data_IF_355416168081
#
_entry.id   IF_355416168081
#
_cell.length_a   1.000
_cell.length_b   1.000
_cell.length_c   1.000
_cell.angle_alpha   90.00
_cell.angle_beta   90.00
_cell.angle_gamma   90.00
#
_symmetry.space_group_name_H-M   'P 1'
#
loop_
_entity.id
_entity.type
_entity.pdbx_description
1 polymer ?
#
# COMPACT_ATOMS: atom_id res chain seq x y z
N UNK A 1 -7.16 -3.55 -22.78
CA UNK A 1 -8.39 -3.15 -21.65
C UNK A 1 -8.65 -4.59 -21.82
N UNK A 2 -8.33 -5.31 -20.59
CA UNK A 2 -8.21 -6.72 -20.34
C UNK A 2 -10.19 -6.53 -19.27
N UNK A 3 -10.95 -7.37 -19.17
CA UNK A 3 -12.33 -7.58 -18.54
C UNK A 3 -12.02 -8.71 -17.97
N UNK A 4 -12.24 -8.81 -16.20
CA UNK A 4 -11.59 -9.80 -15.90
C UNK A 4 -13.36 -11.07 -15.89
N UNK A 5 -13.53 -12.25 -16.22
CA UNK A 5 -14.20 -13.22 -16.26
C UNK A 5 -14.54 -13.98 -14.88
N UNK A 6 -15.99 -14.24 -14.70
CA UNK A 6 -16.38 -14.70 -13.50
C UNK A 6 -17.11 -16.10 -13.45
N UNK A 7 -16.77 -17.31 -12.41
CA UNK A 7 -17.30 -18.44 -12.67
C UNK A 7 -17.98 -18.67 -11.64
N UNK A 8 -19.27 -18.93 -11.70
CA UNK A 8 -20.31 -19.25 -10.95
C UNK A 8 -20.17 -20.52 -10.48
N UNK A 9 -20.76 -20.84 -9.40
CA UNK A 9 -21.30 -22.16 -8.57
C UNK A 9 -20.93 -22.41 -6.66
N UNK A 10 -21.77 -21.92 -5.97
CA UNK A 10 -21.95 -22.85 -5.17
C UNK A 10 -23.67 -22.82 -4.60
N UNK A 11 -23.99 -23.83 -4.34
CA UNK A 11 -25.42 -23.12 -3.58
C UNK A 11 -25.80 -23.24 -2.23
N UNK A 12 -26.76 -22.44 -1.90
CA UNK A 12 -27.20 -21.67 -0.29
C UNK A 12 -27.70 -23.04 0.70
N UNK A 13 -26.96 -23.55 1.66
CA UNK A 13 -27.46 -24.12 2.42
C UNK A 13 -28.58 -24.35 3.39
N UNK A 14 -28.41 -22.82 3.64
CA UNK A 14 -29.52 -22.20 5.02
C UNK A 14 -30.71 -21.83 4.51
N UNK A 15 -31.43 -21.68 3.23
CA UNK A 15 -32.46 -21.32 3.10
C UNK A 15 -32.50 -19.95 3.41
N UNK A 16 -32.29 -18.39 3.38
CA UNK A 16 -32.05 -17.53 4.24
C UNK A 16 -32.54 -16.49 2.90
N UNK A 17 -32.34 -16.67 1.79
CA UNK A 17 -32.85 -16.05 0.76
C UNK A 17 -34.23 -15.02 0.86
N UNK A 18 -35.20 -15.34 2.10
CA UNK A 18 -36.33 -14.65 1.70
C UNK A 18 -36.61 -13.43 2.68
N UNK A 19 -35.48 -12.72 4.04
CA UNK A 19 -35.88 -12.60 4.84
C UNK A 19 -35.23 -11.37 4.99
N UNK A 20 -34.50 -10.58 3.77
CA UNK A 20 -33.80 -9.36 3.90
C UNK A 20 -33.58 -9.46 2.27
N UNK A 21 -33.92 -8.11 1.21
CA UNK A 21 -33.89 -8.24 0.37
C UNK A 21 -32.39 -6.94 0.10
N UNK A 22 -31.49 -7.69 1.39
CA UNK A 22 -30.15 -6.89 1.39
C UNK A 22 -29.21 -8.15 0.76
N UNK A 23 -28.96 -8.05 -0.43
CA UNK A 23 -27.85 -8.92 -1.15
C UNK A 23 -26.39 -8.47 -0.36
N UNK A 24 -26.15 -10.14 0.14
CA UNK A 24 -25.15 -9.42 1.41
C UNK A 24 -23.85 -10.59 0.52
N UNK A 25 -24.50 -11.47 -0.91
CA UNK A 25 -23.62 -12.06 -1.47
C UNK A 25 -21.84 -11.39 -1.79
N UNK A 26 -22.52 -9.95 -1.50
CA UNK A 26 -20.65 -9.21 -2.05
C UNK A 26 -19.94 -9.00 -0.67
N UNK A 27 -20.71 -9.09 0.52
CA UNK A 27 -19.69 -8.88 1.43
C UNK A 27 -19.09 -10.11 2.14
N UNK A 28 -19.01 -10.98 1.72
CA UNK A 28 -18.39 -12.25 1.86
C UNK A 28 -17.75 -12.98 0.91
N UNK A 29 -17.39 -12.21 -0.48
CA UNK A 29 -16.77 -12.89 -1.61
C UNK A 29 -15.84 -11.92 -2.48
N UNK A 30 -15.27 -10.68 -1.62
CA UNK A 30 -14.49 -10.35 -1.96
C UNK A 30 -13.12 -10.77 -1.80
N UNK A 31 -12.46 -12.08 -2.57
CA UNK A 31 -11.48 -12.32 -3.18
C UNK A 31 -10.82 -11.20 -3.86
N UNK A 32 -10.37 -10.51 -2.98
CA UNK A 32 -9.48 -9.42 -3.55
C UNK A 32 -8.75 -10.00 -4.68
N UNK A 33 -8.91 -9.94 -6.06
CA UNK A 33 -7.91 -10.58 -7.38
C UNK A 33 -6.70 -9.37 -7.36
N UNK A 34 -6.11 -9.70 -6.52
CA UNK A 34 -4.80 -8.78 -7.25
C UNK A 34 -3.75 -9.54 -8.14
N UNK A 35 -3.53 -8.69 -9.52
CA UNK A 35 -2.99 -8.60 -10.26
C UNK A 35 -2.25 -8.06 -10.49
N UNK A 36 -0.93 -8.72 -10.41
CA UNK A 36 0.35 -8.42 -10.22
C UNK A 36 0.62 -7.89 -11.98
N UNK A 37 -0.08 -8.12 -12.92
CA UNK A 37 0.09 -7.54 -14.31
C UNK A 37 -0.22 -6.01 -14.20
N UNK A 38 -1.34 -5.31 -13.39
CA UNK A 38 -1.43 -4.17 -12.90
C UNK A 38 -0.32 -3.55 -12.14
N UNK A 39 0.99 -3.86 -11.52
CA UNK A 39 1.59 -3.07 -10.82
C UNK A 39 2.23 -2.63 -12.08
N UNK A 40 2.87 -1.29 -12.26
CA UNK A 40 3.63 -0.47 -13.44
C UNK A 40 4.30 -1.28 -13.97
N UNK A 41 4.36 -0.61 -15.53
CA UNK A 41 5.41 -1.60 -16.07
C UNK A 41 7.43 -1.20 -15.71
N UNK A 42 7.38 -0.07 -14.93
CA UNK A 42 8.60 -0.09 -14.45
C UNK A 42 8.80 -0.55 -13.56
N UNK A 43 7.94 -1.47 -12.84
CA UNK A 43 8.85 -2.82 -11.83
C UNK A 43 8.58 -3.57 -12.26
N UNK A 44 8.29 -4.14 -13.29
CA UNK A 44 8.03 -5.64 -13.65
C UNK A 44 9.58 -6.25 -14.08
N UNK A 45 10.13 -5.60 -14.23
CA UNK A 45 11.40 -6.48 -14.20
C UNK A 45 12.71 -6.82 -12.65
N UNK A 46 11.77 -5.73 -11.74
CA UNK A 46 12.28 -5.81 -10.54
C UNK A 46 11.46 -7.10 -9.90
N UNK A 47 10.44 -7.31 -10.37
CA UNK A 47 9.49 -8.29 -10.16
C UNK A 47 9.58 -9.80 -9.93
N UNK A 48 10.48 -9.75 -11.70
CA UNK A 48 10.72 -10.78 -11.92
C UNK A 48 11.97 -11.40 -11.49
N UNK A 49 13.09 -10.28 -11.78
CA UNK A 49 14.27 -10.16 -11.22
C UNK A 49 14.66 -11.12 -9.61
N UNK A 50 13.82 -10.00 -8.81
CA UNK A 50 13.62 -10.37 -7.46
C UNK A 50 12.85 -11.70 -7.36
N UNK A 51 12.45 -12.45 -8.50
CA UNK A 51 11.37 -13.00 -7.47
C UNK A 51 10.39 -12.93 -6.39
N UNK A 52 9.72 -12.11 -6.49
CA UNK A 52 8.45 -11.46 -5.51
C UNK A 52 7.29 -11.61 -6.33
N UNK A 53 6.47 -12.07 -5.67
CA UNK A 53 5.12 -12.25 -5.87
C UNK A 53 4.57 -11.38 -5.07
N UNK A 54 4.12 -10.22 -5.35
CA UNK A 54 3.57 -8.95 -5.03
C UNK A 54 2.11 -9.24 -4.53
N UNK A 55 1.59 -9.69 -5.03
CA UNK A 55 0.30 -10.61 -4.79
C UNK A 55 0.08 -11.48 -3.24
N UNK A 56 1.01 -12.37 -3.16
CA UNK A 56 1.27 -12.90 -1.83
C UNK A 56 1.65 -11.55 -1.10
N UNK A 57 2.60 -11.21 -1.05
CA UNK A 57 2.58 -10.14 -0.09
C UNK A 57 1.17 -8.98 0.61
N UNK A 58 0.60 -9.24 -0.60
CA UNK A 58 -0.75 -8.02 -0.50
C UNK A 58 -1.40 -9.00 0.59
N UNK A 59 -1.62 -10.51 0.36
CA UNK A 59 -2.96 -11.61 0.50
C UNK A 59 -1.64 -11.98 2.47
N UNK A 60 -0.52 -11.45 1.97
CA UNK A 60 0.13 -11.98 3.72
C UNK A 60 0.01 -10.47 4.44
N UNK A 61 -0.01 -9.07 4.21
CA UNK A 61 -0.32 -8.09 4.68
C UNK A 61 -1.80 -8.09 5.56
N UNK A 62 -2.65 -8.14 4.88
CA UNK A 62 -4.04 -8.49 4.72
C UNK A 62 -4.31 -8.93 6.23
N UNK A 63 -3.35 -10.08 6.40
CA UNK A 63 -3.44 -11.10 7.19
C UNK A 63 -2.50 -11.69 8.85
N UNK A 64 -1.59 -10.33 8.78
CA UNK A 64 -0.38 -10.56 9.59
C UNK A 64 -0.73 -10.00 10.57
N UNK A 65 0.03 -10.12 12.01
CA UNK A 65 -0.05 -9.00 13.18
C UNK A 65 0.20 -8.29 12.87
N UNK A 66 0.07 -6.49 13.94
CA UNK A 66 0.84 -5.41 13.34
C UNK A 66 2.56 -5.41 13.70
N UNK A 67 2.83 -6.36 14.47
CA UNK A 67 4.37 -6.84 15.26
C UNK A 67 5.00 -7.00 14.01
N UNK A 68 4.76 -8.13 13.06
CA UNK A 68 4.89 -8.95 11.98
C UNK A 68 5.12 -8.21 10.36
N UNK A 69 3.93 -7.07 10.42
CA UNK A 69 3.83 -6.23 9.54
C UNK A 69 5.20 -5.33 9.95
N UNK A 70 5.12 -4.74 11.47
CA UNK A 70 6.23 -3.59 11.40
C UNK A 70 7.50 -4.19 11.13
N UNK A 71 7.92 -5.78 11.58
CA UNK A 71 8.97 -6.22 11.26
C UNK A 71 9.42 -6.72 9.85
N UNK A 72 8.37 -6.81 8.60
CA UNK A 72 8.31 -7.08 7.56
C UNK A 72 9.19 -5.48 6.99
N UNK A 73 8.20 -4.42 7.13
CA UNK A 73 8.31 -2.81 6.18
C UNK A 73 9.76 -2.41 6.57
N UNK A 74 10.31 -2.27 7.87
CA UNK A 74 11.25 -1.40 8.63
C UNK A 74 12.67 -1.99 7.71
N UNK A 75 13.53 -1.10 7.99
CA UNK A 75 14.92 -1.58 7.59
C UNK A 75 15.62 -2.71 8.12
N UNK A 76 16.24 -3.44 7.10
CA UNK A 76 16.41 -4.98 7.16
C UNK A 76 15.24 -6.00 7.56
N UNK A 77 14.11 -5.37 7.24
CA UNK A 77 12.72 -6.46 7.12
C UNK A 77 12.81 -6.74 5.41
N UNK A 78 11.85 -8.13 5.56
CA UNK A 78 11.91 -8.72 4.50
C UNK A 78 11.62 -8.26 3.21
N UNK A 79 10.77 -6.54 3.17
CA UNK A 79 10.19 -5.88 2.41
C UNK A 79 10.91 -4.75 1.84
N UNK A 80 12.36 -4.97 2.56
CA UNK A 80 13.63 -3.59 2.66
C UNK A 80 14.48 -4.56 1.04
N UNK A 81 13.92 -4.02 0.27
CA UNK A 81 14.07 -4.33 -1.35
C UNK A 81 15.54 -3.99 -1.99
N UNK A 82 15.50 -2.60 -1.61
CA UNK A 82 16.70 -1.78 -1.59
C UNK A 82 18.53 -2.66 -1.00
N UNK A 83 18.05 -3.10 0.15
CA UNK A 83 18.74 -4.36 0.85
C UNK A 83 18.53 -5.24 0.34
N UNK A 84 17.86 -6.11 0.10
CA UNK A 84 17.51 -7.55 -0.44
C UNK A 84 17.69 -7.82 -1.80
N UNK A 85 18.10 -7.08 -2.71
CA UNK A 85 18.31 -6.82 -4.15
C UNK A 85 19.17 -6.13 -4.44
N UNK A 86 20.08 -5.78 -3.68
CA UNK A 86 21.59 -4.60 -4.29
C UNK A 86 22.11 -5.32 -5.07
N UNK A 87 22.60 -6.76 -4.86
CA UNK A 87 23.67 -7.48 -6.01
C UNK A 87 22.61 -7.74 -7.10
N UNK A 88 22.03 -7.74 -6.99
CA UNK A 88 21.10 -7.86 -8.87
C UNK A 88 21.13 -6.78 -9.95
N UNK A 89 22.01 -6.09 -9.74
CA UNK A 89 22.55 -4.58 -10.91
C UNK A 89 21.60 -3.71 -10.85
N UNK A 90 20.41 -3.94 -10.09
CA UNK A 90 18.81 -3.03 -10.27
C UNK A 90 19.31 -1.48 -9.79
N UNK A 91 18.76 -0.90 -10.51
CA UNK A 91 19.10 0.55 -10.15
C UNK A 91 18.37 1.07 -8.84
N UNK A 92 19.51 1.43 -7.94
CA UNK A 92 19.27 2.17 -6.50
C UNK A 92 17.66 2.99 -6.16
N UNK A 93 17.64 4.03 -7.25
CA UNK A 93 16.34 4.82 -7.09
C UNK A 93 14.87 3.90 -7.71
N UNK A 94 15.65 3.07 -8.28
CA UNK A 94 14.37 2.12 -9.30
C UNK A 94 13.99 1.29 -7.59
N UNK A 95 14.90 0.88 -7.20
CA UNK A 95 14.44 0.29 -5.87
C UNK A 95 13.99 0.96 -4.81
N UNK A 96 14.61 1.99 -4.40
CA UNK A 96 13.32 3.05 -3.73
C UNK A 96 12.24 3.62 -4.18
N UNK A 97 11.84 3.90 -5.41
CA UNK A 97 10.44 3.93 -5.92
C UNK A 97 9.64 2.80 -5.73
N UNK A 98 10.29 1.81 -6.16
CA UNK A 98 9.57 0.13 -6.23
C UNK A 98 8.99 -0.31 -4.49
N UNK A 99 10.38 0.12 -3.78
CA UNK A 99 9.51 -0.22 -2.04
C UNK A 99 8.63 0.63 -1.47
N UNK A 100 8.76 1.92 -1.92
CA UNK A 100 7.49 2.84 -1.45
C UNK A 100 6.01 2.50 -1.96
N UNK A 101 6.19 2.04 -3.45
CA UNK A 101 4.65 1.68 -3.88
C UNK A 101 4.30 0.58 -3.09
N UNK A 102 5.49 -0.34 -2.99
CA UNK A 102 4.82 -1.44 -2.43
C UNK A 102 4.54 -1.46 -0.92
N UNK A 103 5.36 -0.85 0.04
CA UNK A 103 4.44 -0.02 0.96
C UNK A 103 3.44 0.33 1.43
N UNK A 104 3.13 1.09 0.25
CA UNK A 104 1.66 1.69 -0.04
C UNK A 104 0.64 0.74 -0.15
N UNK A 105 1.18 -0.35 -1.25
CA UNK A 105 -0.03 -1.68 -1.13
C UNK A 105 0.04 -1.98 0.13
N UNK A 106 0.99 -2.81 0.60
CA UNK A 106 0.80 -3.73 1.97
C UNK A 106 0.34 -2.99 3.22
N UNK A 107 0.52 -1.59 3.14
CA UNK A 107 -0.41 -0.22 4.59
C UNK A 107 -1.56 -0.16 3.78
N UNK A 108 -2.36 -0.08 3.16
CA UNK A 108 -3.69 -0.27 2.36
C UNK A 108 -3.94 -1.54 3.19
N UNK A 109 -3.52 -2.81 2.17
CA UNK A 109 -3.70 -4.51 2.87
C UNK A 109 -3.92 -4.39 4.31
N UNK A 110 -2.85 -4.05 4.75
CA UNK A 110 -3.09 -4.09 6.31
C UNK A 110 -4.63 -3.18 7.24
N UNK A 111 -4.83 -2.23 6.38
CA UNK A 111 -5.93 -1.22 6.77
C UNK A 111 -5.79 -0.16 7.06
N UNK A 112 -4.11 0.59 6.97
CA UNK A 112 -3.91 2.10 6.57
C UNK A 112 -5.05 2.80 6.38
N UNK A 113 -5.60 4.10 6.45
CA UNK A 113 -5.55 5.07 5.23
C UNK A 113 -4.14 5.89 4.18
N UNK A 114 -4.75 6.35 3.53
CA UNK A 114 -3.91 6.92 2.75
C UNK A 114 -3.12 7.69 3.43
N UNK A 115 -3.18 8.70 4.31
CA UNK A 115 -2.61 9.71 5.13
C UNK A 115 -2.08 8.89 6.34
N UNK A 116 -1.87 8.12 6.95
CA UNK A 116 -1.44 7.33 7.59
C UNK A 116 -0.35 6.79 7.24
N UNK A 117 -0.82 5.91 6.07
CA UNK A 117 0.44 5.11 5.53
C UNK A 117 1.24 6.06 4.55
N UNK A 118 1.20 7.37 4.35
CA UNK A 118 2.37 7.83 3.66
C UNK A 118 3.49 8.73 5.13
N UNK A 119 2.56 8.83 5.72
CA UNK A 119 2.62 9.60 7.19
C UNK A 119 4.11 8.51 8.01
N UNK A 120 3.21 7.74 8.03
CA UNK A 120 4.26 6.66 8.88
C UNK A 120 5.47 5.97 7.98
N UNK A 121 5.65 6.24 6.49
CA UNK A 121 6.91 5.92 5.54
C UNK A 121 7.84 6.74 6.06
N UNK A 122 7.57 8.20 6.28
CA UNK A 122 8.23 9.62 5.87
C UNK A 122 8.74 9.29 7.75
N UNK A 123 8.08 9.32 8.71
CA UNK A 123 8.66 8.77 10.14
C UNK A 123 8.94 7.96 9.48
N UNK A 124 9.16 7.05 9.37
CA UNK A 124 10.47 6.22 9.45
C UNK A 124 11.56 6.55 9.14
N UNK A 125 11.75 7.05 7.70
CA UNK A 125 12.58 7.61 7.04
C UNK A 125 13.47 8.64 8.30
N UNK A 126 12.95 9.50 8.10
CA UNK A 126 13.44 10.88 9.39
C UNK A 126 13.89 10.10 10.46
N UNK A 127 13.62 9.34 10.98
CA UNK A 127 13.73 8.56 12.23
C UNK A 127 14.65 7.67 12.60
N UNK A 128 14.51 6.49 11.27
CA UNK A 128 15.71 5.45 11.22
C UNK A 128 16.49 5.17 10.65
N UNK A 129 15.85 6.28 9.41
CA UNK A 129 17.04 6.08 8.15
C UNK A 129 18.32 7.26 7.77
N UNK A 130 17.92 8.20 8.78
CA UNK A 130 18.29 9.66 8.50
C UNK A 130 18.15 10.07 7.60
N UNK A 131 17.48 10.38 6.13
CA UNK A 131 16.43 10.56 5.14
C UNK A 131 15.58 11.71 5.76
N UNK A 132 14.89 12.31 4.30
CA UNK A 132 14.30 13.32 4.48
C UNK A 132 13.87 14.69 5.33
N UNK A 133 13.31 15.80 5.69
CA UNK A 133 13.51 16.43 6.33
C UNK A 133 12.68 16.96 7.65
N UNK A 134 13.62 17.11 8.70
CA UNK A 134 12.67 17.24 10.02
C UNK A 134 11.82 17.99 10.22
N UNK A 135 12.07 19.27 9.18
CA UNK A 135 10.93 20.15 9.36
C UNK A 135 9.37 20.00 8.68
N UNK A 136 9.55 19.19 7.53
CA UNK A 136 8.44 18.19 6.85
C UNK A 136 8.11 17.19 7.97
N UNK A 137 8.35 16.53 8.21
CA UNK A 137 7.79 15.56 9.16
C UNK A 137 7.29 16.44 10.38
N UNK A 138 7.76 17.40 10.58
CA UNK A 138 6.59 18.49 11.88
C UNK A 138 5.40 19.02 11.05
N UNK A 139 5.52 19.29 10.13
CA UNK A 139 4.15 19.95 9.85
C UNK A 139 3.50 18.60 8.93
N UNK A 140 3.76 17.32 8.29
CA UNK A 140 3.12 16.02 8.80
C UNK A 140 2.31 15.78 9.92
N UNK A 141 3.37 16.01 10.98
CA UNK A 141 2.75 15.65 12.46
C UNK A 141 1.50 16.46 12.83
N UNK A 142 1.80 17.40 12.76
CA UNK A 142 0.35 18.87 12.56
C UNK A 142 -0.55 18.45 12.06
N UNK A 143 -0.14 18.40 10.77
CA UNK A 143 -1.51 17.56 9.89
C UNK A 143 -2.41 16.74 10.39
N UNK A 144 -1.68 15.08 10.84
CA UNK A 144 -2.11 14.06 11.20
C UNK A 144 -2.98 14.44 12.86
N UNK A 145 -2.10 15.16 13.34
CA UNK A 145 -2.74 15.35 14.79
C UNK A 145 -4.14 16.13 14.25
N UNK A 146 -4.38 17.44 13.49
CA UNK A 146 -5.62 17.61 13.33
C UNK A 146 -6.58 17.17 11.88
N UNK A 147 -5.80 16.10 11.91
CA UNK A 147 -7.24 15.46 11.18
C UNK A 147 -7.57 13.91 11.86
N UNK A 148 -6.62 13.95 13.03
CA UNK A 148 -7.10 12.60 13.66
C UNK A 148 -6.74 11.42 12.92
N UNK A 149 -5.28 11.37 12.60
CA UNK A 149 -4.37 10.30 12.01
C UNK A 149 -5.07 10.21 10.35
N UNK A 150 -6.07 11.00 9.76
CA UNK A 150 -6.49 10.96 8.80
C UNK A 150 -8.07 10.59 8.55
N UNK A 151 -8.80 10.48 9.83
CA UNK A 151 -10.23 10.20 10.33
C UNK A 151 -10.79 10.87 9.51
N UNK A 152 -10.31 12.37 9.54
CA UNK A 152 -11.16 14.03 9.35
C UNK A 152 -10.59 14.40 7.74
N UNK A 153 -9.68 13.80 7.26
CA UNK A 153 -9.56 13.97 6.26
C UNK A 153 -9.89 12.90 5.07
N UNK A 154 -10.20 13.51 3.84
CA UNK A 154 -10.51 12.41 3.42
C UNK A 154 -9.56 12.25 2.08
N UNK A 155 -9.19 10.98 1.55
CA UNK A 155 -8.57 10.42 0.62
C UNK A 155 -8.32 11.44 -0.45
N UNK A 156 -9.31 12.14 -0.90
CA UNK A 156 -9.10 13.19 -2.61
C UNK A 156 -8.15 14.60 -1.72
N UNK A 157 -8.26 14.24 -0.56
CA UNK A 157 -7.68 15.67 -0.33
C UNK A 157 -5.82 15.68 -0.23
N UNK A 158 -5.90 14.55 0.82
CA UNK A 158 -4.75 13.55 0.62
C UNK A 158 -3.78 13.51 -0.54
N UNK A 159 -4.98 12.48 -1.06
CA UNK A 159 -4.20 13.02 -2.99
C UNK A 159 -3.57 14.54 -3.79
N UNK A 160 -4.88 15.52 -3.48
CA UNK A 160 -4.58 16.49 -4.02
C UNK A 160 -3.17 17.28 -3.16
N UNK A 161 -3.11 16.95 -1.72
CA UNK A 161 -1.87 17.76 -1.29
C UNK A 161 -0.26 17.16 -1.88
N UNK A 162 -0.60 15.55 -1.88
CA UNK A 162 0.50 14.98 -2.48
C UNK A 162 0.72 15.13 -3.59
N UNK A 163 0.25 15.81 -4.55
CA UNK A 163 0.29 15.84 -5.93
C UNK A 163 0.95 17.68 -6.27
N UNK A 164 0.20 18.05 -4.92
CA UNK A 164 1.06 19.52 -5.25
C UNK A 164 2.31 19.79 -4.76
N UNK A 165 3.00 18.52 -4.01
CA UNK A 165 4.32 18.48 -3.77
C UNK A 165 4.28 18.59 -2.26
N UNK A 166 3.76 18.28 -1.42
CA UNK A 166 2.93 18.13 -0.34
C UNK A 166 3.96 16.66 0.35
N UNK A 167 4.93 16.74 1.24
CA UNK A 167 5.46 15.81 1.63
C UNK A 167 5.18 15.45 2.82
N UNK A 168 5.48 13.79 3.13
CA UNK A 168 4.76 13.69 4.61
C UNK A 168 5.60 13.04 5.56
N UNK A 169 6.83 13.93 5.30
CA UNK A 169 8.16 13.44 6.34
C UNK A 169 9.01 13.34 5.60
N UNK A 170 9.10 12.96 3.85
CA UNK A 170 10.00 12.73 3.29
C UNK A 170 9.63 13.13 1.88
N UNK A 171 10.72 13.13 0.38
CA UNK A 171 10.67 14.07 -0.44
C UNK A 171 9.09 13.52 -1.55
N UNK A 172 8.72 14.64 -2.32
CA UNK A 172 7.23 14.63 -2.59
C UNK A 172 7.17 13.25 -3.84
N UNK A 173 8.40 12.68 -4.68
CA UNK A 173 8.25 11.44 -5.53
C UNK A 173 8.12 10.56 -4.53
N UNK A 174 8.55 10.03 -3.45
CA UNK A 174 8.37 9.05 -2.14
C UNK A 174 6.98 8.72 -2.11
N UNK A 175 6.57 10.08 -1.47
CA UNK A 175 5.00 10.04 -1.19
C UNK A 175 3.89 9.84 -2.07
N UNK A 176 3.97 10.05 -3.86
CA UNK A 176 3.76 10.00 -4.48
C UNK A 176 3.56 8.13 -5.08
N UNK A 177 4.47 7.69 -5.15
CA UNK A 177 5.29 6.18 -5.11
C UNK A 177 3.56 5.51 -4.08
N UNK A 178 4.03 5.87 -2.40
CA UNK A 178 3.44 5.36 -1.40
C UNK A 178 1.61 5.59 -2.11
N UNK A 179 1.09 6.51 -2.44
CA UNK A 179 -0.02 7.10 -2.71
C UNK A 179 -0.06 6.25 -3.93
N UNK A 180 0.35 6.08 -4.79
CA UNK A 180 -0.02 5.18 -6.17
C UNK A 180 0.02 3.40 -5.64
N UNK A 181 0.95 3.19 -4.69
CA UNK A 181 0.56 1.64 -4.17
C UNK A 181 -0.18 1.70 -3.50
N UNK A 182 -1.01 2.36 -2.50
CA UNK A 182 -2.06 2.48 -1.80
C UNK A 182 -3.24 2.34 -2.63
N UNK A 183 -3.35 3.44 -3.97
CA UNK A 183 -4.61 3.27 -4.44
C UNK A 183 -4.50 1.78 -5.40
N UNK A 184 -3.35 1.34 -6.08
CA UNK A 184 -3.18 -0.01 -6.94
C UNK A 184 -4.42 -1.02 -5.77
N UNK A 185 -4.02 -1.13 -4.08
CA UNK A 185 -4.76 -1.70 -3.54
C UNK A 185 -5.90 -1.57 -3.79
N UNK A 186 -6.46 -0.20 -3.31
CA UNK A 186 -8.15 -0.17 -3.20
C UNK A 186 -9.03 0.15 -4.16
N UNK A 187 -8.18 0.85 -5.23
CA UNK A 187 -8.97 0.65 -6.73
C UNK A 187 -9.14 -0.56 -7.60
N UNK A 188 -8.65 -1.48 -7.28
CA UNK A 188 -8.43 -3.05 -7.43
C UNK A 188 -9.84 -3.44 -6.74
N UNK A 189 -10.19 -3.25 -5.53
CA UNK A 189 -11.56 -3.91 -5.12
C UNK A 189 -12.66 -3.83 -5.64
#
# INVERSE_FOLDING_TARGET
MAMCANPTGMVDPLGLHGFLGADFSNLTSSTTSCSQAGVPKRFQDILEQGNIDFCANISEAENMSFKDWVAAVQTNGKWDYKNELNDLGIDSNLLDDFGNYHFGAVAGAYGFNLESSMYGAGANQVIRQGGGTPSDLAAATGLMRITTGGYLFPDFATKIMTNSGFTWGDNPGDSVNIMNGWEYYNECK
#
